data_IF_568495702828
#
_entry.id   IF_568495702828
#
_cell.length_a   1.000
_cell.length_b   1.000
_cell.length_c   1.000
_cell.angle_alpha   90.00
_cell.angle_beta   90.00
_cell.angle_gamma   90.00
#
_symmetry.space_group_name_H-M   'P 1'
#
loop_
_entity.id
_entity.type
_entity.pdbx_description
1 polymer ?
#
# COMPACT_ATOMS: atom_id res chain seq x y z
N UNK A 1 10.38 9.49 17.72
CA UNK A 1 10.70 10.36 16.91
C UNK A 1 11.65 9.05 16.31
N UNK A 2 11.38 8.08 16.29
CA UNK A 2 13.12 7.18 15.79
C UNK A 2 12.28 5.56 14.87
N UNK A 3 11.03 5.74 14.36
CA UNK A 3 10.47 4.62 13.61
C UNK A 3 10.53 5.24 11.81
N UNK A 4 10.89 6.41 11.68
CA UNK A 4 10.90 6.86 10.04
C UNK A 4 11.65 6.20 9.37
N UNK A 5 12.87 5.69 9.82
CA UNK A 5 14.20 4.81 9.17
C UNK A 5 13.91 3.32 9.83
N UNK A 6 12.92 2.64 10.50
CA UNK A 6 13.32 1.25 10.86
C UNK A 6 12.06 0.51 9.74
N UNK A 7 12.75 -0.57 9.34
CA UNK A 7 11.40 -1.58 8.90
C UNK A 7 11.16 -2.57 9.56
N UNK A 8 11.19 -3.08 10.79
CA UNK A 8 10.13 -4.21 11.52
C UNK A 8 9.90 -5.41 10.73
N UNK A 9 10.11 -6.61 11.11
CA UNK A 9 10.04 -7.15 10.57
C UNK A 9 8.07 -7.58 11.15
N UNK A 10 7.61 -7.52 9.70
CA UNK A 10 5.90 -7.56 10.26
C UNK A 10 5.65 -9.52 10.08
N UNK A 11 5.10 -9.88 10.84
CA UNK A 11 4.28 -11.11 10.63
C UNK A 11 2.92 -11.36 10.52
N UNK A 12 2.24 -11.51 10.25
CA UNK A 12 0.82 -12.50 9.86
C UNK A 12 0.64 -13.46 10.11
N UNK A 13 -0.13 -14.31 10.93
CA UNK A 13 -0.10 -15.07 11.65
C UNK A 13 -1.26 -15.98 11.03
N UNK A 14 -2.15 -15.26 9.99
CA UNK A 14 -2.89 -16.30 9.79
C UNK A 14 -2.63 -16.47 7.82
N UNK A 15 -3.68 -17.22 7.37
CA UNK A 15 -3.69 -17.42 5.85
C UNK A 15 -4.02 -16.05 4.74
N UNK A 16 -2.91 -16.29 4.07
CA UNK A 16 -3.08 -14.73 3.20
C UNK A 16 -3.90 -15.37 1.95
N UNK A 17 -4.58 -16.65 1.83
CA UNK A 17 -5.46 -16.51 0.88
C UNK A 17 -6.71 -15.86 1.30
N UNK A 18 -7.07 -15.48 -0.55
CA UNK A 18 -7.52 -14.28 -0.46
C UNK A 18 -8.28 -13.22 0.33
N UNK A 19 -6.91 -12.53 1.45
CA UNK A 19 -7.10 -11.78 2.81
C UNK A 19 -6.03 -10.73 1.41
N UNK A 20 -6.39 -9.29 1.46
CA UNK A 20 -5.28 -8.05 1.75
C UNK A 20 -4.82 -7.68 2.90
N UNK A 21 -3.88 -7.61 3.35
CA UNK A 21 -3.39 -7.10 4.22
C UNK A 21 -3.10 -5.47 4.04
N UNK A 22 -2.95 -4.96 5.11
CA UNK A 22 -2.29 -3.47 5.11
C UNK A 22 -1.33 -3.11 4.61
N UNK A 23 -0.49 -2.63 3.76
CA UNK A 23 1.00 -2.26 2.87
C UNK A 23 1.68 -1.40 3.82
N UNK A 24 1.20 -0.54 4.83
CA UNK A 24 1.89 0.65 5.22
C UNK A 24 0.67 0.88 6.64
N UNK A 25 1.96 1.13 7.79
CA UNK A 25 1.36 2.17 9.01
C UNK A 25 1.03 3.21 8.92
N UNK A 26 -0.10 3.87 8.86
CA UNK A 26 -0.67 4.75 9.04
C UNK A 26 -2.33 4.98 8.95
N UNK A 27 -2.79 6.00 8.66
CA UNK A 27 -4.15 6.02 8.79
C UNK A 27 -4.95 6.27 7.28
N UNK A 28 -6.19 5.68 7.16
CA UNK A 28 -6.81 5.31 6.12
C UNK A 28 -7.42 6.63 6.07
N UNK A 29 -7.25 7.42 4.81
CA UNK A 29 -7.77 8.74 4.99
C UNK A 29 -9.10 8.49 3.57
N UNK A 30 -8.97 7.67 2.25
CA UNK A 30 -9.85 7.47 1.48
C UNK A 30 -10.11 5.48 1.64
N UNK A 31 -11.35 5.54 1.12
CA UNK A 31 -12.19 4.06 0.46
C UNK A 31 -13.01 4.44 -0.84
N UNK A 32 -12.89 4.73 -1.51
CA UNK A 32 -13.61 5.17 -2.55
C UNK A 32 -13.89 3.90 -4.23
N UNK A 33 -15.02 4.04 -4.75
CA UNK A 33 -14.88 3.03 -6.12
C UNK A 33 -13.83 4.25 -7.09
N UNK A 34 -13.03 3.83 -7.86
CA UNK A 34 -12.51 4.76 -8.88
C UNK A 34 -12.75 4.35 -10.27
N UNK A 35 -12.62 4.98 -11.12
CA UNK A 35 -12.24 4.43 -12.33
C UNK A 35 -10.61 4.93 -12.59
N UNK A 36 -9.97 3.16 -12.68
CA UNK A 36 -8.26 3.30 -13.28
C UNK A 36 -7.79 3.20 -14.36
N UNK A 37 -7.60 4.20 -14.87
CA UNK A 37 -7.20 4.40 -16.15
C UNK A 37 -5.43 4.06 -16.21
N UNK A 38 -4.58 3.63 -15.86
CA UNK A 38 -3.14 3.30 -16.36
C UNK A 38 -2.86 1.52 -16.33
N UNK A 39 -3.37 0.85 -16.03
CA UNK A 39 -3.25 -0.59 -15.84
C UNK A 39 -4.72 -1.51 -16.33
N UNK A 40 -5.65 -1.25 -15.30
CA UNK A 40 -7.10 -1.83 -15.78
C UNK A 40 -7.88 -1.42 -16.54
N UNK A 41 -8.27 -0.35 -16.78
CA UNK A 41 -9.32 0.82 -17.49
C UNK A 41 -10.61 0.24 -17.08
N UNK A 42 -11.11 0.27 -16.29
CA UNK A 42 -12.11 -0.59 -15.15
C UNK A 42 -12.39 0.55 -13.83
N UNK A 43 -13.91 -0.25 -13.14
CA UNK A 43 -13.84 0.54 -11.90
C UNK A 43 -13.32 -0.66 -11.02
N UNK A 44 -12.25 0.10 -9.56
CA UNK A 44 -11.70 -0.24 -8.72
C UNK A 44 -12.07 0.02 -6.87
N UNK A 45 -11.55 -0.35 -6.34
CA UNK A 45 -11.78 -0.01 -4.83
C UNK A 45 -9.97 0.65 -4.79
N UNK A 46 -10.23 2.38 -4.93
CA UNK A 46 -9.36 2.71 -4.08
C UNK A 46 -9.24 3.01 -2.51
N UNK A 47 -7.89 2.13 -1.93
CA UNK A 47 -7.97 2.58 -0.40
C UNK A 47 -6.49 3.19 -0.36
N UNK A 48 -6.66 4.60 0.11
CA UNK A 48 -5.82 5.35 0.76
C UNK A 48 -5.05 5.09 1.77
N UNK A 49 -3.84 5.28 2.11
CA UNK A 49 -3.16 5.65 3.78
C UNK A 49 -2.32 6.22 3.82
N UNK A 50 -2.56 7.21 4.70
CA UNK A 50 -1.34 8.39 5.03
C UNK A 50 -0.62 7.99 6.21
N UNK A 51 0.81 7.82 5.51
CA UNK A 51 1.75 7.92 6.60
C UNK A 51 2.00 8.76 7.45
N UNK A 52 1.83 9.04 8.78
CA UNK A 52 2.32 10.28 9.03
C UNK A 52 3.93 10.35 9.57
N UNK A 53 4.67 11.14 10.20
CA UNK A 53 6.05 11.31 10.44
C UNK A 53 6.46 10.41 11.83
N UNK A 54 5.92 9.78 12.71
CA UNK A 54 5.52 9.18 13.94
C UNK A 54 5.53 7.37 13.07
N UNK A 55 4.91 7.31 12.03
CA UNK A 55 4.82 6.02 11.17
C UNK A 55 6.26 5.53 10.48
N UNK A 56 6.52 4.02 10.58
CA UNK A 56 7.01 3.17 10.10
C UNK A 56 6.67 3.75 7.86
N UNK A 57 8.06 4.24 7.50
CA UNK A 57 7.83 4.72 6.00
C UNK A 57 8.63 3.84 4.97
N UNK A 58 7.85 2.05 4.98
CA UNK A 58 8.01 1.10 4.32
C UNK A 58 6.38 1.12 3.88
N UNK A 59 6.87 0.73 3.02
CA UNK A 59 5.82 -0.26 1.78
C UNK A 59 5.50 -1.53 2.05
N UNK A 60 4.83 -2.35 2.18
CA UNK A 60 5.13 -4.16 1.82
C UNK A 60 4.23 -4.39 1.18
N UNK A 61 4.11 -5.52 0.72
CA UNK A 61 3.61 -6.14 -0.33
C UNK A 61 1.73 -6.60 0.01
N UNK A 62 0.62 -5.78 -0.29
CA UNK A 62 -0.80 -6.30 0.71
C UNK A 62 -0.77 -7.65 0.45
N UNK A 63 -0.67 -8.45 -0.87
CA UNK A 63 -0.83 -9.70 -1.08
C UNK A 63 0.45 -10.67 -1.36
N UNK A 64 -0.16 -11.87 -1.41
CA UNK A 64 0.89 -13.01 -2.33
C UNK A 64 1.15 -12.90 -3.79
N UNK A 65 2.01 -12.90 -4.51
CA UNK A 65 1.64 -12.55 -6.16
C UNK A 65 3.13 -12.46 -6.63
N UNK A 66 2.98 -11.92 -8.16
CA UNK A 66 4.31 -11.60 -8.96
C UNK A 66 4.06 -10.48 -9.61
N UNK A 67 4.77 -8.95 -9.50
CA UNK A 67 4.74 -7.88 -9.48
C UNK A 67 4.86 -7.84 -11.46
N UNK A 68 3.60 -7.36 -11.86
CA UNK A 68 3.30 -7.83 -13.83
C UNK A 68 3.86 -6.05 -13.89
N UNK A 69 4.33 -5.29 -13.30
CA UNK A 69 3.96 -4.12 -13.81
C UNK A 69 4.72 -3.23 -12.93
N UNK A 70 5.65 -1.82 -13.34
CA UNK A 70 6.04 -1.36 -12.64
C UNK A 70 6.03 0.07 -13.48
N UNK A 71 5.75 1.33 -13.22
CA UNK A 71 6.15 2.49 -13.61
C UNK A 71 6.18 3.58 -13.17
N UNK A 72 6.89 4.48 -13.32
CA UNK A 72 7.20 5.98 -12.66
C UNK A 72 6.79 7.31 -13.36
N UNK A 73 6.16 8.02 -12.89
CA UNK A 73 5.61 8.81 -13.07
C UNK A 73 6.43 10.23 -12.80
N UNK A 74 7.53 10.84 -13.40
CA UNK A 74 8.30 11.68 -12.49
C UNK A 74 7.15 13.23 -11.83
N UNK A 75 7.50 13.59 -10.49
CA UNK A 75 6.42 14.41 -9.57
C UNK A 75 7.06 15.45 -10.03
N UNK A 76 6.74 16.48 -9.29
CA UNK A 76 7.49 17.65 -9.00
C UNK A 76 8.57 18.30 -8.15
N UNK A 77 8.51 17.03 -7.25
CA UNK A 77 9.92 16.89 -6.28
C UNK A 77 10.82 15.29 -6.55
#
# INVERSE_FOLDING_TARGET
MVNFFRCPIRLFEHDTEKIVVAPADGRIVVIEEVDEHEYFHDRRLMISIFMSIVNVHANWYPVDGVVKHVDHHNGKF
#
